data_IF_160265298728
#
_entry.id   IF_160265298728
#
_cell.length_a   1.000
_cell.length_b   1.000
_cell.length_c   1.000
_cell.angle_alpha   90.00
_cell.angle_beta   90.00
_cell.angle_gamma   90.00
#
_symmetry.space_group_name_H-M   'P 1'
#
loop_
_entity.id
_entity.type
_entity.pdbx_description
1 polymer ?
#
# COMPACT_ATOMS: atom_id res chain seq x y z
N UNK A 1 -8.52 7.74 -10.80
CA UNK A 1 -7.06 7.45 -11.42
C UNK A 1 -7.12 5.75 -10.86
N UNK A 2 -6.85 4.64 -11.94
CA UNK A 2 -6.30 3.22 -11.41
C UNK A 2 -4.56 3.07 -10.76
N UNK A 3 -4.08 2.54 -9.61
CA UNK A 3 -2.65 2.56 -9.39
C UNK A 3 -1.89 1.79 -10.81
N UNK A 4 -2.80 0.83 -11.27
CA UNK A 4 -1.81 0.05 -12.75
C UNK A 4 -1.81 1.31 -13.75
N UNK A 5 -2.83 1.83 -13.83
CA UNK A 5 -2.86 3.41 -14.56
C UNK A 5 -1.45 4.44 -14.34
N UNK A 6 -1.32 4.64 -13.12
CA UNK A 6 -0.59 5.74 -12.39
C UNK A 6 1.13 5.00 -12.89
N UNK A 7 1.35 3.44 -12.31
CA UNK A 7 2.01 2.78 -13.11
C UNK A 7 2.55 3.00 -14.09
N UNK A 8 1.43 3.07 -14.95
CA UNK A 8 1.67 3.06 -16.62
C UNK A 8 2.14 4.86 -17.17
N UNK A 9 1.95 5.39 -16.46
CA UNK A 9 1.25 6.83 -16.77
C UNK A 9 3.21 7.41 -16.29
N UNK A 10 3.49 7.11 -15.44
CA UNK A 10 4.96 8.14 -14.59
C UNK A 10 6.08 6.37 -15.57
N UNK A 11 6.77 7.24 -16.31
CA UNK A 11 8.04 6.76 -17.03
C UNK A 11 9.11 6.47 -15.91
N UNK A 12 9.70 5.13 -15.98
CA UNK A 12 10.71 4.48 -14.96
C UNK A 12 11.71 6.06 -14.68
N UNK A 13 11.88 7.15 -15.42
CA UNK A 13 12.77 8.30 -15.68
C UNK A 13 12.04 8.92 -14.74
N UNK A 14 10.92 9.31 -15.16
CA UNK A 14 10.10 10.39 -14.42
C UNK A 14 10.34 9.71 -12.92
N UNK A 15 9.89 8.35 -12.97
CA UNK A 15 9.69 7.87 -11.32
C UNK A 15 10.83 7.82 -10.45
N UNK A 16 12.41 7.69 -11.13
CA UNK A 16 13.51 8.01 -10.20
C UNK A 16 13.68 9.29 -10.15
N UNK A 17 13.20 10.19 -10.73
CA UNK A 17 12.99 11.87 -10.27
C UNK A 17 12.47 12.31 -9.06
N UNK A 18 11.57 11.73 -9.55
CA UNK A 18 10.41 11.74 -7.82
C UNK A 18 10.81 11.10 -6.46
N UNK A 19 11.33 10.16 -6.88
CA UNK A 19 11.87 9.44 -5.95
C UNK A 19 13.08 9.95 -5.21
N UNK A 20 14.13 10.20 -5.71
CA UNK A 20 15.33 11.22 -5.35
C UNK A 20 14.52 12.32 -4.80
N UNK A 21 14.05 13.10 -5.26
CA UNK A 21 13.43 14.12 -4.59
C UNK A 21 12.47 13.99 -3.09
N UNK A 22 11.89 12.60 -3.03
CA UNK A 22 11.45 12.27 -1.93
C UNK A 22 13.18 11.72 -0.52
N UNK A 23 13.95 11.27 -0.71
CA UNK A 23 15.05 11.11 -0.01
C UNK A 23 16.06 11.73 0.09
N UNK A 24 16.19 11.23 0.98
CA UNK A 24 17.99 12.27 1.36
C UNK A 24 18.90 12.21 0.50
N UNK A 25 19.88 13.46 0.35
CA UNK A 25 20.78 13.39 -0.69
C UNK A 25 22.14 12.28 -0.50
N UNK A 26 22.52 11.52 -1.66
CA UNK A 26 23.40 10.36 -1.40
C UNK A 26 22.80 9.50 -1.08
N UNK A 27 21.40 9.24 -0.87
CA UNK A 27 20.39 7.94 -0.76
C UNK A 27 21.30 6.65 -1.23
N UNK A 28 21.68 5.60 -1.20
CA UNK A 28 22.23 4.37 -1.59
C UNK A 28 20.78 3.65 -1.59
N UNK A 29 21.29 2.79 -2.88
CA UNK A 29 19.59 2.18 -4.22
C UNK A 29 20.07 0.79 -3.91
N UNK A 30 18.83 0.16 -3.02
CA UNK A 30 19.34 -1.47 -3.22
C UNK A 30 18.66 -2.43 -4.09
N UNK A 31 19.48 -2.51 -5.46
CA UNK A 31 18.31 -3.62 -6.60
C UNK A 31 18.65 -5.05 -5.90
N UNK A 32 17.46 -5.67 -5.46
CA UNK A 32 17.76 -7.56 -5.47
C UNK A 32 17.27 -7.77 -7.07
N UNK A 33 18.27 -8.60 -7.22
CA UNK A 33 17.88 -8.71 -9.11
C UNK A 33 17.35 -10.10 -9.28
N UNK A 34 16.99 -10.97 -8.15
CA UNK A 34 16.13 -12.36 -8.05
C UNK A 34 14.68 -11.42 -8.26
N UNK A 35 13.89 -10.58 -7.57
CA UNK A 35 12.95 -10.26 -7.74
C UNK A 35 12.31 -8.94 -8.32
N UNK A 36 13.64 -8.51 -9.31
CA UNK A 36 13.62 -7.16 -10.00
C UNK A 36 13.17 -6.45 -9.45
N UNK A 37 13.17 -6.24 -7.92
CA UNK A 37 12.41 -4.87 -7.14
C UNK A 37 14.21 -3.96 -6.61
N UNK A 38 13.50 -2.67 -6.51
CA UNK A 38 14.65 -1.54 -5.92
C UNK A 38 13.93 -1.45 -4.68
N UNK A 39 14.58 -1.19 -3.61
CA UNK A 39 14.16 -0.69 -2.41
C UNK A 39 15.44 -0.04 -1.32
N UNK A 40 15.12 1.46 -0.81
CA UNK A 40 15.76 1.72 0.04
C UNK A 40 15.17 1.76 1.51
N UNK A 41 16.44 1.88 2.49
CA UNK A 41 16.45 2.25 4.11
C UNK A 41 14.45 3.26 4.20
N UNK A 42 13.95 3.19 5.00
CA UNK A 42 12.80 4.04 5.20
C UNK A 42 12.94 5.23 5.98
N UNK A 43 14.51 5.03 6.80
CA UNK A 43 15.81 6.62 7.31
C UNK A 43 15.64 7.18 6.33
N UNK A 44 16.08 6.64 4.82
CA UNK A 44 16.67 7.57 4.00
C UNK A 44 15.39 8.49 3.49
N UNK A 45 13.99 8.75 3.79
CA UNK A 45 13.29 9.11 3.18
C UNK A 45 13.60 10.67 4.16
N UNK A 46 13.17 12.13 3.73
CA UNK A 46 13.22 13.22 4.26
C UNK A 46 12.40 12.89 5.64
N UNK A 47 11.73 13.98 6.20
CA UNK A 47 11.45 14.01 7.30
C UNK A 47 9.67 14.00 7.58
N UNK A 48 9.55 14.62 6.09
CA UNK A 48 7.82 14.63 5.94
C UNK A 48 7.65 13.52 5.30
N UNK A 49 7.93 12.63 4.25
CA UNK A 49 7.88 11.75 4.17
C UNK A 49 7.88 10.22 5.04
N UNK A 50 8.50 10.32 5.77
CA UNK A 50 8.50 9.42 7.13
C UNK A 50 7.31 9.26 7.88
N UNK A 51 6.33 10.69 8.26
CA UNK A 51 5.44 10.46 9.03
C UNK A 51 3.95 9.85 8.25
N UNK A 52 4.03 10.24 6.94
CA UNK A 52 3.33 9.46 5.76
C UNK A 52 3.38 7.96 5.49
N UNK A 53 4.24 7.53 5.57
CA UNK A 53 5.09 6.12 5.29
C UNK A 53 4.37 5.47 6.44
N UNK A 54 5.01 6.04 8.05
CA UNK A 54 4.68 5.09 9.01
C UNK A 54 3.05 5.37 9.04
N UNK A 55 1.64 6.40 8.53
CA UNK A 55 0.09 6.00 8.34
C UNK A 55 0.44 4.80 7.25
N UNK A 56 1.01 4.83 6.16
CA UNK A 56 0.91 3.95 4.71
C UNK A 56 0.44 2.26 5.40
N UNK A 57 2.35 2.37 6.05
CA UNK A 57 2.88 0.83 6.43
C UNK A 57 1.86 -0.06 7.49
N UNK A 58 0.83 0.98 8.07
CA UNK A 58 0.31 0.30 8.74
C UNK A 58 -1.33 0.47 9.12
N UNK A 59 -1.48 1.31 7.86
CA UNK A 59 -3.41 1.35 7.44
C UNK A 59 -3.39 1.13 5.96
N UNK A 60 -2.90 1.55 4.95
CA UNK A 60 -2.84 1.17 3.64
C UNK A 60 -2.08 0.06 2.93
N UNK A 61 -1.01 -0.14 3.23
CA UNK A 61 -0.34 -1.25 2.76
C UNK A 61 1.22 -2.06 3.59
N UNK A 62 0.19 -2.80 4.83
CA UNK A 62 1.23 -3.21 5.37
C UNK A 62 2.45 -3.88 5.02
N UNK A 63 3.82 -4.10 6.00
CA UNK A 63 4.61 -4.53 5.46
C UNK A 63 5.33 -5.60 6.74
N UNK A 64 5.64 -6.66 6.94
CA UNK A 64 6.42 -7.46 7.35
C UNK A 64 7.59 -6.98 7.69
N UNK A 65 8.64 -6.73 6.46
CA UNK A 65 9.85 -6.09 6.65
C UNK A 65 9.82 -4.14 7.23
N UNK A 66 10.08 -3.93 8.32
CA UNK A 66 10.02 -2.31 8.78
C UNK A 66 11.22 -1.68 8.49
N UNK A 67 12.02 -2.34 7.41
CA UNK A 67 13.87 -1.48 7.17
C UNK A 67 13.99 -1.17 5.89
N UNK A 68 12.72 -1.25 5.12
CA UNK A 68 13.32 -1.29 3.50
C UNK A 68 11.73 -0.71 3.05
N UNK A 69 12.09 -0.02 2.52
CA UNK A 69 10.74 0.18 1.43
C UNK A 69 10.82 0.10 -0.26
N UNK A 70 10.16 -0.49 -0.82
CA UNK A 70 10.12 -0.92 -2.18
C UNK A 70 9.56 0.60 -2.75
N UNK A 71 9.55 0.29 -4.41
CA UNK A 71 9.01 0.98 -5.46
C UNK A 71 7.70 1.24 -5.33
N UNK A 72 7.10 0.62 -4.80
CA UNK A 72 5.08 0.67 -4.71
C UNK A 72 5.00 1.62 -3.11
N UNK A 73 5.32 1.12 -2.59
CA UNK A 73 5.09 2.22 -1.19
C UNK A 73 5.50 3.75 -1.15
N UNK A 74 6.97 3.84 -2.26
CA UNK A 74 7.63 4.97 -2.78
C UNK A 74 6.56 5.73 -3.99
N UNK A 75 5.58 4.86 -4.26
CA UNK A 75 4.75 5.70 -5.72
C UNK A 75 3.88 5.80 -4.68
N UNK A 76 3.14 5.27 -3.70
CA UNK A 76 1.91 5.53 -3.13
C UNK A 76 2.58 6.64 -2.02
N UNK A 77 3.24 7.27 -1.49
CA UNK A 77 3.68 7.73 -0.55
C UNK A 77 3.93 9.05 -0.98
N UNK A 78 4.21 9.16 -2.46
CA UNK A 78 4.02 10.58 -3.52
C UNK A 78 2.70 10.82 -3.44
N UNK A 79 2.18 9.89 -4.33
CA UNK A 79 0.66 9.83 -4.43
C UNK A 79 0.03 10.94 -3.10
N UNK A 80 0.57 10.28 -2.02
CA UNK A 80 -0.31 11.13 -0.75
C UNK A 80 0.29 11.97 -0.76
N UNK A 81 1.67 12.74 -0.66
CA UNK A 81 1.73 13.91 -0.62
C UNK A 81 1.82 15.02 -1.87
N UNK A 82 1.71 14.55 -3.08
CA UNK A 82 1.82 15.27 -4.01
C UNK A 82 0.77 15.81 -4.43
N UNK A 83 -0.42 15.58 -3.76
CA UNK A 83 -1.85 16.53 -4.11
C UNK A 83 -2.86 16.16 -5.05
N UNK A 84 -2.41 14.93 -5.47
CA UNK A 84 -3.29 14.22 -6.62
C UNK A 84 -4.10 13.50 -5.87
N UNK A 85 -5.39 13.68 -6.03
CA UNK A 85 -7.13 13.19 -5.52
C UNK A 85 -6.44 11.54 -5.38
N UNK A 86 -6.32 10.60 -4.56
CA UNK A 86 -5.93 9.88 -4.35
C UNK A 86 -7.40 8.94 -3.74
N UNK A 87 -7.92 8.11 -4.75
CA UNK A 87 -9.02 7.60 -4.54
C UNK A 87 -8.61 6.55 -3.66
N UNK A 88 -8.66 6.77 -2.21
CA UNK A 88 -8.52 5.27 -1.48
C UNK A 88 -9.33 4.70 -1.20
N UNK A 89 -10.78 4.51 -1.11
CA UNK A 89 -11.22 3.62 -1.32
C UNK A 89 -11.32 2.86 -2.18
N UNK A 90 -10.32 3.06 -3.85
CA UNK A 90 -10.29 2.12 -4.73
C UNK A 90 -9.84 1.61 -4.27
N UNK A 91 -8.07 2.21 -3.89
CA UNK A 91 -7.23 0.95 -3.40
C UNK A 91 -7.16 -0.21 -2.20
N UNK A 92 -8.31 0.87 -1.80
CA UNK A 92 -9.20 -0.66 -0.25
C UNK A 92 -9.79 -1.66 -1.53
N UNK A 93 -10.47 -1.33 -2.42
CA UNK A 93 -10.87 -2.38 -2.91
C UNK A 93 -10.03 -3.04 -3.45
N UNK A 94 -8.93 -2.53 -3.89
CA UNK A 94 -8.22 -3.78 -5.01
C UNK A 94 -7.35 -4.16 -3.84
N UNK A 95 -6.92 -4.33 -2.93
CA UNK A 95 -6.66 -4.80 -1.99
C UNK A 95 -7.55 -5.80 -1.12
N UNK A 96 -8.48 -5.69 -0.94
CA UNK A 96 -9.80 -6.90 -1.20
C UNK A 96 -9.89 -7.63 -1.94
N UNK A 97 -9.53 -7.49 -3.04
CA UNK A 97 -9.83 -8.13 -4.07
C UNK A 97 -8.58 -9.02 -4.10
N UNK A 98 -7.68 -8.32 -4.08
CA UNK A 98 -5.88 -9.37 -4.10
C UNK A 98 -5.91 -10.48 -2.81
N UNK A 99 -6.64 -10.01 -2.07
CA UNK A 99 -6.22 -10.85 -0.75
C UNK A 99 -6.97 -12.03 -0.97
N UNK A 100 -8.53 -11.71 -1.02
CA UNK A 100 -9.58 -12.83 -1.71
C UNK A 100 -9.54 -13.69 -3.20
N UNK A 101 -8.52 -13.50 -3.85
CA UNK A 101 -8.33 -14.29 -5.11
C UNK A 101 -6.52 -14.90 -4.95
N UNK A 102 -5.77 -14.60 -3.03
CA UNK A 102 -4.96 -15.27 -3.03
C UNK A 102 -5.43 -16.74 -2.61
N UNK A 103 -4.37 -18.08 -2.98
CA UNK A 103 -4.95 -18.93 -2.52
C UNK A 103 -3.73 -19.29 -1.56
N UNK A 104 -3.41 -18.83 -0.43
CA UNK A 104 -2.12 -18.91 0.59
C UNK A 104 -3.34 -19.04 1.75
N UNK A 105 -2.87 -20.71 2.52
CA UNK A 105 -4.08 -21.12 3.14
C UNK A 105 -4.21 -20.56 5.26
N UNK A 106 -3.31 -19.30 5.13
CA UNK A 106 -2.54 -18.73 6.18
C UNK A 106 -3.21 -16.84 5.82
N UNK A 107 -4.14 -16.39 4.84
CA UNK A 107 -4.64 -15.51 4.76
C UNK A 107 -5.49 -14.78 5.22
N UNK A 108 -5.19 -13.79 6.71
CA UNK A 108 -6.18 -12.86 7.37
C UNK A 108 -6.84 -11.90 6.83
N UNK A 109 -8.02 -11.51 6.61
CA UNK A 109 -8.87 -10.33 6.24
C UNK A 109 -8.37 -9.32 6.93
N UNK A 110 -7.72 -8.71 6.44
CA UNK A 110 -7.12 -7.29 6.95
C UNK A 110 -7.91 -6.51 6.88
N UNK A 111 -8.56 -5.99 8.25
CA UNK A 111 -9.50 -4.69 8.05
C UNK A 111 -11.08 -5.22 8.16
N UNK A 112 -11.02 -6.33 9.21
CA UNK A 112 -12.57 -6.95 9.24
C UNK A 112 -13.79 -5.83 9.58
N UNK A 113 -13.27 -4.96 10.53
CA UNK A 113 -14.09 -4.14 11.40
C UNK A 113 -14.37 -3.20 9.90
N UNK A 114 -13.93 -2.72 8.93
CA UNK A 114 -13.99 -1.94 8.09
C UNK A 114 -15.08 -2.51 6.38
N UNK A 115 -14.68 -4.01 6.31
CA UNK A 115 -15.41 -4.88 5.31
C UNK A 115 -16.75 -5.07 6.10
N UNK A 116 -17.23 -5.41 7.77
CA UNK A 116 -18.43 -5.37 7.48
C UNK A 116 -19.26 -4.33 7.97
N UNK A 117 -18.70 -3.02 8.30
CA UNK A 117 -19.32 -1.79 8.30
C UNK A 117 -19.74 -1.41 6.76
N UNK A 118 -18.97 -1.70 5.61
CA UNK A 118 -19.17 -1.56 4.06
C UNK A 118 -20.49 -2.50 3.98
N UNK A 119 -20.38 -3.63 3.91
CA UNK A 119 -21.02 -4.40 3.78
C UNK A 119 -22.88 -4.35 4.02
N UNK A 120 -22.55 -3.75 5.62
CA UNK A 120 -24.15 -3.48 6.69
C UNK A 120 -24.50 -1.85 5.54
N UNK A 121 -23.53 -0.96 5.45
CA UNK A 121 -24.11 0.25 4.70
C UNK A 121 -24.29 0.17 2.81
N UNK A 122 -24.28 -1.02 2.73
CA UNK A 122 -24.54 -1.81 1.59
C UNK A 122 -25.40 -2.58 0.93
N UNK A 123 -26.05 -3.15 2.34
CA UNK A 123 -27.86 -4.11 2.59
C UNK A 123 -27.10 -5.44 1.83
N UNK A 124 -25.69 -5.61 2.42
CA UNK A 124 -25.54 -6.73 2.03
C UNK A 124 -25.95 -8.07 2.73
N UNK A 125 -26.61 -8.84 2.34
CA UNK A 125 -27.51 -9.95 2.87
C UNK A 125 -26.46 -10.95 4.13
N UNK A 126 -26.81 -10.80 4.98
CA UNK A 126 -25.60 -11.78 5.75
C UNK A 126 -26.30 -12.99 5.84
N UNK A 127 -25.77 -13.85 5.42
CA UNK A 127 -26.23 -15.12 5.23
C UNK A 127 -25.99 -16.09 6.63
N UNK A 128 -26.85 -17.06 7.08
CA UNK A 128 -26.60 -17.60 8.42
C UNK A 128 -25.27 -18.55 8.89
N UNK A 129 -24.42 -18.55 7.90
CA UNK A 129 -23.44 -19.01 7.77
C UNK A 129 -22.19 -18.30 7.83
N UNK A 130 -22.30 -17.13 7.85
CA UNK A 130 -21.02 -16.19 8.29
C UNK A 130 -20.26 -15.82 9.83
N UNK A 131 -20.02 -16.91 9.94
CA UNK A 131 -19.15 -17.34 11.85
C UNK A 131 -18.74 -15.90 11.90
N UNK A 132 -19.54 -15.29 12.94
CA UNK A 132 -19.03 -14.21 14.06
C UNK A 132 -17.95 -14.77 15.22
N UNK A 133 -16.58 -14.82 14.40
CA UNK A 133 -15.67 -14.45 15.69
C UNK A 133 -15.49 -13.26 16.44
N UNK A 134 -16.09 -13.49 17.58
CA UNK A 134 -15.91 -12.40 18.88
C UNK A 134 -14.45 -12.12 19.70
N UNK A 135 -14.01 -11.49 19.58
CA UNK A 135 -13.01 -10.59 20.09
C UNK A 135 -12.40 -11.49 21.19
N UNK A 136 -11.16 -11.85 21.48
CA UNK A 136 -10.64 -12.84 22.43
C UNK A 136 -9.70 -11.34 23.43
#
# INVERSE_FOLDING_TARGET
MNWMTMRKILTDASLTEIMQGMTEEGTQWNYRKGVNEWSIKWMSLKPEFRVWYQFLKHSIMPTTHNETLNKAHLVLLHCITAEPKVNVGKIIYQEIVNCSTRKTTEDMLYFPCLITDLCKKNLVHVDGKDEVFSPT
#
